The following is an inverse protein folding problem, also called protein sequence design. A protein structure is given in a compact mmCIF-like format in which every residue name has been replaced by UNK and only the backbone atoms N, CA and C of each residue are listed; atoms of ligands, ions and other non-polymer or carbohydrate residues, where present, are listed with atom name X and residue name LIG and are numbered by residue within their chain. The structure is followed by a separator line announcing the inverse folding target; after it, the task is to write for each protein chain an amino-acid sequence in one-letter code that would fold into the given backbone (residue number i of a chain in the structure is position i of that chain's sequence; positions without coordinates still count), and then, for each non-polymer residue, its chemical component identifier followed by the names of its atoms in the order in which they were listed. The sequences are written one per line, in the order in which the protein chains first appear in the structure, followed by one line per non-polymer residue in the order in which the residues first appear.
data_IF_007567406036
#
_entry.id   IF_007567406036
#
_cell.length_a   1.000
_cell.length_b   1.000
_cell.length_c   1.000
_cell.angle_alpha   90.00
_cell.angle_beta   90.00
_cell.angle_gamma   90.00
#
_symmetry.space_group_name_H-M   'P 1'
#
loop_
_entity.id
_entity.type
_entity.pdbx_description
1 polymer ?
#
# COMPACT_ATOMS: atom_id res chain seq x y z
N UNK A 1 14.67 -11.57 -3.49
CA UNK A 1 14.01 -10.10 -3.13
C UNK A 1 13.09 -10.64 -2.07
N UNK A 2 12.63 -10.32 -0.61
CA UNK A 2 12.26 -10.40 0.26
C UNK A 2 11.26 -9.34 0.19
N UNK A 3 9.67 -9.56 0.74
CA UNK A 3 8.42 -9.09 1.60
C UNK A 3 9.65 -7.91 2.15
N UNK A 4 8.86 -6.66 1.79
CA UNK A 4 9.34 -5.44 2.39
C UNK A 4 8.28 -4.88 3.06
N UNK A 5 7.87 -4.25 4.15
CA UNK A 5 5.99 -3.70 4.24
C UNK A 5 6.64 -2.65 4.33
N UNK A 6 7.54 -1.76 4.44
CA UNK A 6 8.11 -0.67 4.16
C UNK A 6 7.89 0.22 2.88
N UNK A 7 7.92 -0.80 1.91
CA UNK A 7 7.95 -0.35 0.27
C UNK A 7 7.20 -0.84 0.27
N UNK A 8 5.86 -1.62 0.54
CA UNK A 8 4.43 -2.06 0.63
C UNK A 8 3.69 -0.41 0.60
N UNK A 9 4.08 -0.20 1.56
CA UNK A 9 2.96 0.71 2.70
C UNK A 9 3.10 1.89 1.71
N UNK A 10 4.83 2.23 1.46
CA UNK A 10 4.81 3.44 0.61
C UNK A 10 4.02 3.68 -0.85
N UNK A 11 4.20 2.49 -1.14
CA UNK A 11 3.32 2.51 -2.73
C UNK A 11 2.03 2.67 -2.38
N UNK A 12 1.51 1.92 -1.20
CA UNK A 12 -0.19 2.33 -0.69
C UNK A 12 -0.15 4.09 -0.69
N UNK A 13 0.35 4.63 0.05
CA UNK A 13 0.62 5.53 0.11
C UNK A 13 0.25 6.65 -1.11
N UNK A 14 1.63 6.24 -1.63
CA UNK A 14 1.48 7.48 -3.05
C UNK A 14 0.34 7.14 -4.13
N UNK A 15 -0.08 5.66 -4.05
CA UNK A 15 -1.47 5.56 -5.00
C UNK A 15 -2.58 6.75 -4.49
N UNK A 16 -2.35 6.42 -2.76
CA UNK A 16 -3.68 7.14 -2.48
C UNK A 16 -3.67 8.67 -2.37
N UNK A 17 -2.25 9.40 -2.56
CA UNK A 17 -1.94 10.69 -2.57
C UNK A 17 -2.08 10.90 -4.01
N UNK A 18 -1.99 10.22 -5.35
CA UNK A 18 -2.49 10.35 -6.55
C UNK A 18 -3.54 10.65 -6.99
N UNK A 19 -4.29 9.93 -6.18
CA UNK A 19 -5.92 9.89 -6.40
C UNK A 19 -6.59 10.73 -5.51
N UNK A 20 -5.59 11.97 -5.00
CA UNK A 20 -6.05 12.86 -3.75
C UNK A 20 -6.94 12.75 -2.44
N UNK A 21 -6.66 11.52 -2.56
CA UNK A 21 -7.53 10.84 -0.70
C UNK A 21 -6.97 10.72 0.36
N UNK A 22 -7.41 11.61 1.38
CA UNK A 22 -6.70 11.54 2.75
C UNK A 22 -6.73 10.32 3.40
N UNK A 23 -5.80 10.07 4.15
CA UNK A 23 -5.96 8.66 4.92
C UNK A 23 -7.38 8.28 5.42
N UNK A 24 -8.17 9.22 5.56
CA UNK A 24 -9.34 8.72 6.47
C UNK A 24 -10.63 8.66 5.47
N UNK A 25 -10.56 8.97 3.98
CA UNK A 25 -11.05 9.12 2.87
C UNK A 25 -10.91 7.90 2.62
N UNK A 26 -9.62 6.99 2.49
CA UNK A 26 -8.90 6.02 2.03
C UNK A 26 -9.28 5.00 2.82
N UNK A 27 -9.44 4.73 3.97
CA UNK A 27 -9.59 3.63 4.94
C UNK A 27 -10.76 3.90 4.93
N UNK A 28 -11.88 5.03 4.71
CA UNK A 28 -13.36 4.69 4.54
C UNK A 28 -13.96 3.66 3.92
N UNK A 29 -13.50 4.39 2.69
CA UNK A 29 -13.50 3.61 1.05
C UNK A 29 -13.38 2.19 1.14
N UNK A 30 -11.64 1.50 2.09
CA UNK A 30 -10.88 0.21 2.15
C UNK A 30 -12.23 -0.61 2.85
N UNK A 31 -12.67 0.20 4.09
CA UNK A 31 -13.77 -0.63 5.05
C UNK A 31 -12.55 -0.89 6.28
N UNK A 32 -11.63 -0.26 6.19
CA UNK A 32 -10.34 -0.44 7.25
C UNK A 32 -10.38 1.08 8.26
N UNK A 33 -9.62 1.14 9.60
CA UNK A 33 -9.92 1.65 10.55
C UNK A 33 -8.65 2.98 10.11
N UNK A 34 -8.48 4.44 10.11
CA UNK A 34 -7.55 5.06 9.98
C UNK A 34 -6.31 4.87 10.59
N UNK A 35 -6.41 4.21 11.91
CA UNK A 35 -4.99 4.32 12.00
C UNK A 35 -4.50 2.75 11.58
N UNK A 36 -4.83 1.89 11.36
CA UNK A 36 -5.01 0.31 10.75
C UNK A 36 -4.57 1.03 9.28
N UNK A 37 -4.98 1.31 8.36
CA UNK A 37 -4.22 2.18 7.09
C UNK A 37 -3.08 3.26 7.89
N UNK A 38 -2.82 4.15 8.69
CA UNK A 38 -1.33 4.53 8.87
C UNK A 38 -0.40 3.46 9.00
N UNK A 39 -0.77 2.49 9.93
CA UNK A 39 0.24 1.33 10.02
C UNK A 39 0.84 0.85 9.01
N UNK A 40 -0.27 0.44 7.95
CA UNK A 40 0.14 -0.16 6.88
C UNK A 40 0.98 0.95 6.07
N UNK A 41 0.59 1.72 6.04
CA UNK A 41 1.31 3.15 4.88
C UNK A 41 2.84 3.13 6.02
N UNK A 42 3.35 3.12 7.11
CA UNK A 42 4.62 3.57 7.53
C UNK A 42 5.24 1.98 7.60
N UNK A 43 4.57 0.79 6.61
CA UNK A 43 5.32 -0.22 6.90
C UNK A 43 5.46 -0.95 8.59
N UNK A 44 4.67 -0.44 9.58
CA UNK A 44 4.68 -1.26 11.23
C UNK A 44 3.71 -2.15 11.10
N UNK A 45 3.11 -2.21 9.75
CA UNK A 45 2.43 -3.63 9.96
C UNK A 45 2.51 -4.14 8.19
N UNK A 46 2.25 -5.84 8.60
CA UNK A 46 2.09 -6.18 7.23
C UNK A 46 0.72 -6.08 6.81
N UNK A 47 1.08 -5.74 5.28
CA UNK A 47 -0.35 -6.24 4.91
C UNK A 47 -1.04 -7.40 4.13
N UNK A 48 -2.39 -7.90 4.82
CA UNK A 48 -2.90 -8.89 4.68
C UNK A 48 -3.26 -9.16 3.05
N UNK A 49 -3.42 -9.77 2.81
CA UNK A 49 -4.07 -10.57 1.33
C UNK A 49 -5.37 -9.71 1.03
N UNK A 50 -6.43 -9.99 1.84
CA UNK A 50 -7.76 -9.56 1.60
C UNK A 50 -7.93 -8.20 2.02
N UNK A 51 -6.49 -7.82 3.33
CA UNK A 51 -7.07 -5.94 3.23
C UNK A 51 -6.08 -4.85 1.57
N UNK A 52 -5.36 -6.01 0.88
CA UNK A 52 -4.55 -5.61 0.24
C UNK A 52 -5.75 -5.36 -1.05
N UNK A 53 -6.67 -6.37 -1.21
CA UNK A 53 -8.30 -5.94 -2.36
C UNK A 53 -9.08 -5.31 -2.00
N UNK A 54 -9.26 -5.20 -0.45
CA UNK A 54 -10.05 -4.00 0.03
C UNK A 54 -9.46 -2.38 -0.32
N UNK A 55 -8.11 -2.15 -0.28
CA UNK A 55 -7.50 -1.24 -0.47
C UNK A 55 -7.34 -0.99 -2.15
N UNK A 56 -6.77 -1.87 -2.72
CA UNK A 56 -7.29 -1.85 -4.42
C UNK A 56 -8.11 -1.28 -4.97
N UNK A 57 -9.31 -1.92 -4.49
CA UNK A 57 -10.73 -1.38 -4.40
C UNK A 57 -11.24 -0.04 -4.17
N UNK A 58 -10.98 0.39 -2.80
CA UNK A 58 -10.84 1.94 -3.08
C UNK A 58 -9.79 2.65 -3.31
N UNK A 59 -8.85 2.49 -4.15
CA UNK A 59 -8.19 3.62 -4.79
C UNK A 59 -8.42 3.12 -6.59
N UNK A 60 -9.31 2.36 -6.69
CA UNK A 60 -9.52 2.22 -8.26
C UNK A 60 -8.27 1.17 -9.00
N UNK A 61 -7.82 0.76 -8.30
CA UNK A 61 -6.38 -0.34 -9.29
C UNK A 61 -6.57 -1.96 -8.82
N UNK A 62 -5.82 -2.70 -9.71
CA UNK A 62 -5.91 -3.90 -9.52
C UNK A 62 -4.86 -4.24 -7.95
N UNK A 63 -5.43 -5.02 -7.66
CA UNK A 63 -4.46 -5.57 -6.06
C UNK A 63 -3.30 -6.05 -7.17
N UNK A 64 -2.70 -6.44 -7.92
CA UNK A 64 -1.13 -6.93 -8.74
C UNK A 64 -0.81 -5.61 -9.37
N UNK A 65 -1.50 -4.29 -9.74
CA UNK A 65 -0.83 -3.18 -9.69
C UNK A 65 0.45 -2.77 -8.21
N UNK A 66 -0.33 -2.79 -7.05
CA UNK A 66 0.19 -2.52 -5.97
C UNK A 66 1.18 -3.37 -5.92
N UNK A 67 1.10 -4.58 -5.66
CA UNK A 67 2.16 -5.90 -5.54
C UNK A 67 3.04 -5.22 -6.71
N UNK A 68 2.93 -5.04 -8.13
CA UNK A 68 4.13 -4.84 -9.46
C UNK A 68 4.67 -3.54 -8.38
N UNK A 69 4.10 -2.71 -8.23
CA UNK A 69 4.57 -1.32 -7.84
C UNK A 69 5.94 -1.79 -6.33
N UNK A 70 5.42 -2.54 -5.56
CA UNK A 70 6.06 -2.85 -4.55
C UNK A 70 7.22 -3.55 -5.05
N UNK A 71 7.17 -4.68 -6.15
CA UNK A 71 8.20 -5.54 -5.91
C UNK A 71 9.28 -4.48 -6.99
N UNK A 72 8.70 -4.01 -8.12
CA UNK A 72 9.60 -2.77 -8.18
C UNK A 72 10.64 -1.75 -7.31
N UNK A 73 9.96 -1.34 -6.47
CA UNK A 73 10.61 -0.79 -5.94
C UNK A 73 11.79 -1.36 -4.65
N UNK A 74 11.38 -2.48 -4.27
CA UNK A 74 12.04 -3.74 -3.70
C UNK A 74 13.60 -3.94 -4.53
N UNK A 75 13.18 -4.06 -5.66
CA UNK A 75 13.98 -5.07 -6.71
C UNK A 75 14.77 -3.22 -6.95
N UNK A 76 14.65 -2.04 -6.69
CA UNK A 76 15.37 -1.16 -7.06
C UNK A 76 16.57 -0.74 -5.91
N UNK A 77 15.80 -0.73 -4.40
CA UNK A 77 16.59 -1.10 -3.29
C UNK A 77 17.58 -2.09 -3.28
N UNK A 78 17.31 -3.56 -3.64
CA UNK A 78 18.54 -4.26 -3.82
C UNK A 78 19.64 -3.67 -4.98
N UNK A 79 19.17 -3.20 -6.03
CA UNK A 79 20.36 -2.98 -6.86
C UNK A 79 21.01 -1.54 -6.83
N UNK A 80 20.54 -0.34 -5.67
CA UNK A 80 21.55 0.34 -5.22
C UNK A 80 22.47 -0.07 -4.31
N UNK A 81 22.75 -1.68 -3.94
CA UNK A 81 23.59 -2.13 -2.62
C UNK A 81 24.94 -2.18 -3.59
#
# INVERSE_FOLDING_TARGET
MSYNSKSFGMMIARLRFERGLTQEAASGLAGISRSHLVMLESGRKTVRLDTLWRIADALGVRPSEIIRMAEDEMNQKEERK
#
